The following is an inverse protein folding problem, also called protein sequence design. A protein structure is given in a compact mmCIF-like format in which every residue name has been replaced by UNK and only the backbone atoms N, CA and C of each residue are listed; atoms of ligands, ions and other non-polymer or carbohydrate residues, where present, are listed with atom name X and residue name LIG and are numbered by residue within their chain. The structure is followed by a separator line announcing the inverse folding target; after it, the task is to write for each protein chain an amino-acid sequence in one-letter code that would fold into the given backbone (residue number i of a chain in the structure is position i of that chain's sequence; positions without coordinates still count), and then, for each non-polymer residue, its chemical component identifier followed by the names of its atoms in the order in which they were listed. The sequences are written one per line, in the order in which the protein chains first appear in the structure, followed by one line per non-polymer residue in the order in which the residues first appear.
data_IF_713434010350
#
_entry.id   IF_713434010350
#
_cell.length_a   1.000
_cell.length_b   1.000
_cell.length_c   1.000
_cell.angle_alpha   90.00
_cell.angle_beta   90.00
_cell.angle_gamma   90.00
#
_symmetry.space_group_name_H-M   'P 1'
#
loop_
_entity.id
_entity.type
_entity.pdbx_description
1 polymer ?
#
# COMPACT_ATOMS: atom_id res chain seq x y z
N UNK A 1 -9.42 22.46 10.26
CA UNK A 1 -10.52 21.96 10.81
C UNK A 1 -10.40 20.23 10.04
N UNK A 2 -10.08 20.00 9.30
CA UNK A 2 -9.95 18.54 8.97
C UNK A 2 -9.44 17.44 9.89
N UNK A 3 -8.60 17.48 10.72
CA UNK A 3 -8.02 16.11 11.46
C UNK A 3 -8.05 16.78 12.99
N UNK A 4 -9.44 17.50 13.54
CA UNK A 4 -10.44 16.94 14.52
C UNK A 4 -11.38 16.20 14.57
N UNK A 5 -12.20 15.88 13.76
CA UNK A 5 -13.05 14.95 13.49
C UNK A 5 -12.10 13.61 13.23
N UNK A 6 -11.23 13.05 14.04
CA UNK A 6 -10.16 11.90 13.03
C UNK A 6 -10.14 11.34 15.15
N UNK A 7 -9.70 12.45 14.99
CA UNK A 7 -9.23 12.68 16.93
C UNK A 7 -10.24 11.98 18.13
N UNK A 8 -11.66 12.96 17.31
CA UNK A 8 -12.88 12.77 18.49
C UNK A 8 -13.59 11.40 18.29
N UNK A 9 -13.66 10.73 16.75
CA UNK A 9 -13.96 9.50 16.90
C UNK A 9 -13.27 8.19 16.99
N UNK A 10 -11.96 8.23 17.43
CA UNK A 10 -11.06 7.41 18.36
C UNK A 10 -11.64 7.77 19.86
N UNK A 11 -11.51 8.65 19.94
CA UNK A 11 -12.05 9.17 21.47
C UNK A 11 -13.08 9.01 22.47
N UNK A 12 -14.09 8.64 21.58
CA UNK A 12 -15.82 8.05 21.49
C UNK A 12 -15.92 6.54 21.86
N UNK A 13 -14.87 5.78 21.07
CA UNK A 13 -14.87 4.28 21.13
C UNK A 13 -14.24 3.98 22.43
N UNK A 14 -13.30 5.11 23.37
CA UNK A 14 -12.49 4.30 24.51
C UNK A 14 -13.70 4.49 25.79
N UNK A 15 -14.88 5.27 25.63
CA UNK A 15 -15.27 5.25 26.70
C UNK A 15 -16.56 4.52 27.63
N UNK A 16 -17.05 3.26 26.28
CA UNK A 16 -17.61 2.34 26.52
C UNK A 16 -17.42 1.43 27.12
N UNK A 17 -15.85 0.87 27.34
CA UNK A 17 -15.25 -0.27 28.09
C UNK A 17 -14.90 -0.51 29.33
N UNK A 18 -15.89 0.02 30.16
CA UNK A 18 -15.63 0.01 31.58
C UNK A 18 -16.47 -1.04 32.43
N UNK A 19 -16.89 -2.39 31.78
CA UNK A 19 -17.61 -3.64 32.25
C UNK A 19 -16.50 -4.72 31.94
N UNK A 20 -16.36 -5.64 32.95
CA UNK A 20 -15.49 -7.12 33.17
C UNK A 20 -16.36 -7.59 31.70
N UNK A 21 -16.18 -7.72 30.52
CA UNK A 21 -16.71 -8.45 29.26
C UNK A 21 -14.95 -8.69 28.39
N UNK A 22 -15.40 -9.38 27.75
CA UNK A 22 -14.18 -10.34 27.03
C UNK A 22 -14.40 -9.32 26.19
N UNK A 23 -13.10 -8.54 25.77
CA UNK A 23 -12.49 -7.92 24.79
C UNK A 23 -12.85 -7.51 23.31
N UNK A 24 -13.99 -6.77 22.88
CA UNK A 24 -14.91 -6.55 21.74
C UNK A 24 -14.26 -6.39 20.83
N UNK A 25 -13.16 -5.39 20.95
CA UNK A 25 -12.47 -4.69 19.58
C UNK A 25 -11.00 -4.97 19.90
N UNK A 26 -10.48 -4.41 18.79
CA UNK A 26 -8.76 -4.56 18.74
C UNK A 26 -8.15 -2.78 18.11
N UNK A 27 -7.36 -2.43 18.13
CA UNK A 27 -6.29 -1.34 17.41
C UNK A 27 -5.26 -1.92 17.19
N UNK A 28 -5.30 -2.19 16.03
CA UNK A 28 -3.38 -3.22 15.60
C UNK A 28 -2.65 -2.42 14.86
N UNK A 29 -1.42 -1.99 14.38
CA UNK A 29 -0.25 -1.48 13.68
C UNK A 29 0.20 -2.53 13.06
N UNK A 30 0.61 -3.04 11.84
CA UNK A 30 1.23 -3.49 11.14
C UNK A 30 2.26 -2.99 10.47
N UNK A 31 3.27 -4.06 9.67
CA UNK A 31 4.46 -3.69 8.79
C UNK A 31 4.15 -4.73 8.27
N UNK A 32 4.36 -4.40 6.60
CA UNK A 32 4.07 -5.15 5.53
C UNK A 32 4.93 -5.27 4.67
N UNK A 33 5.82 -6.57 4.62
CA UNK A 33 6.86 -6.96 3.40
C UNK A 33 5.68 -7.20 2.25
N UNK A 34 5.92 -6.79 1.24
CA UNK A 34 5.02 -6.77 -0.01
C UNK A 34 5.98 -7.43 -1.26
N UNK A 35 5.39 -8.45 -1.81
CA UNK A 35 6.28 -9.34 -3.15
C UNK A 35 5.04 -8.77 -4.21
N UNK A 36 4.85 -8.21 -5.36
CA UNK A 36 4.60 -7.76 -6.30
C UNK A 36 4.68 -8.67 -7.81
N UNK A 37 3.65 -8.21 -8.67
CA UNK A 37 3.76 -9.28 -9.66
C UNK A 37 4.93 -8.33 -10.64
N UNK A 38 5.76 -8.83 -11.25
CA UNK A 38 7.36 -8.57 -11.86
C UNK A 38 8.27 -8.31 -10.68
N UNK A 39 8.62 -9.25 -9.92
CA UNK A 39 9.14 -9.74 -8.34
C UNK A 39 9.86 -8.55 -7.92
N UNK A 40 9.20 -7.14 -7.77
CA UNK A 40 9.53 -5.91 -7.05
C UNK A 40 9.45 -6.39 -5.42
N UNK A 41 9.86 -6.41 -4.85
CA UNK A 41 9.29 -6.23 -3.41
C UNK A 41 8.85 -4.79 -3.08
N UNK A 42 8.06 -4.60 -2.11
CA UNK A 42 7.65 -3.49 -1.04
C UNK A 42 7.41 -3.64 0.15
N UNK A 43 7.65 -2.23 0.62
CA UNK A 43 7.30 -2.56 2.27
C UNK A 43 5.98 -1.79 2.78
N UNK A 44 5.40 -1.41 3.27
CA UNK A 44 4.03 -0.50 3.80
C UNK A 44 4.08 -0.90 5.70
N UNK A 45 3.10 0.10 5.51
CA UNK A 45 2.38 0.24 7.36
C UNK A 45 1.01 0.49 7.17
N UNK A 46 0.49 -0.08 8.02
CA UNK A 46 -1.25 -0.68 7.55
C UNK A 46 -1.54 -0.30 9.38
N UNK A 47 -2.67 0.64 9.61
CA UNK A 47 -3.31 0.59 10.71
C UNK A 47 -5.11 -0.10 10.88
N UNK A 48 -5.02 -1.02 11.27
CA UNK A 48 -6.59 -1.52 11.96
C UNK A 48 -7.04 -1.47 12.77
N UNK A 49 -8.59 -1.51 13.02
CA UNK A 49 -9.97 -1.66 14.00
C UNK A 49 -10.43 -2.69 13.55
N UNK A 50 -10.85 -3.77 14.53
CA UNK A 50 -12.09 -4.93 14.53
C UNK A 50 -12.71 -4.37 15.79
N UNK A 51 -13.91 -4.94 15.75
CA UNK A 51 -15.07 -5.50 16.30
C UNK A 51 -15.87 -6.66 15.95
N UNK A 52 -15.15 -7.46 17.23
CA UNK A 52 -16.45 -8.85 17.43
C UNK A 52 -18.01 -8.51 17.54
N UNK A 53 -18.06 -9.10 16.26
CA UNK A 53 -19.71 -8.79 16.39
C UNK A 53 -20.42 -10.33 16.46
N UNK A 54 -19.54 -10.89 16.51
CA UNK A 54 -20.14 -12.56 16.58
C UNK A 54 -18.96 -13.35 17.46
N UNK A 55 -19.24 -14.46 18.23
CA UNK A 55 -18.24 -15.33 18.88
C UNK A 55 -16.86 -15.33 18.16
N UNK A 56 -17.25 -15.47 16.44
CA UNK A 56 -15.90 -16.13 15.76
C UNK A 56 -15.84 -15.10 14.48
N UNK A 57 -16.95 -13.87 14.62
CA UNK A 57 -16.65 -12.91 12.97
C UNK A 57 -16.32 -11.62 13.75
N UNK A 58 -15.68 -10.77 13.33
CA UNK A 58 -14.64 -9.86 13.38
C UNK A 58 -15.30 -8.82 12.15
N UNK A 59 -15.74 -7.64 12.77
CA UNK A 59 -15.94 -6.42 11.17
C UNK A 59 -14.43 -5.82 11.26
N UNK A 60 -13.96 -5.54 10.39
CA UNK A 60 -12.67 -4.91 10.74
C UNK A 60 -12.61 -3.46 9.55
N UNK A 61 -11.98 -2.36 10.10
CA UNK A 61 -11.58 -1.73 8.90
C UNK A 61 -10.36 -1.29 8.94
N UNK A 62 -9.45 -1.02 7.65
CA UNK A 62 -8.08 -0.93 7.40
C UNK A 62 -7.89 0.14 6.97
N UNK A 63 -6.78 0.88 7.35
CA UNK A 63 -5.58 1.91 6.10
C UNK A 63 -4.65 1.41 6.15
N UNK A 64 -3.53 2.28 4.85
CA UNK A 64 -2.41 1.64 5.25
C UNK A 64 -2.11 2.19 3.89
N UNK A 65 -0.56 1.89 3.45
CA UNK A 65 0.25 2.35 1.97
C UNK A 65 1.08 1.17 1.94
N UNK A 66 1.68 1.05 0.60
CA UNK A 66 2.74 0.69 -0.19
C UNK A 66 3.38 1.63 -0.67
N UNK A 67 4.44 1.64 -0.65
CA UNK A 67 5.22 2.60 -0.69
C UNK A 67 5.70 2.40 -1.97
N UNK A 68 5.75 1.42 -3.02
CA UNK A 68 6.06 1.76 -4.08
C UNK A 68 5.20 0.49 -4.69
N UNK A 69 4.80 0.39 -5.93
CA UNK A 69 4.04 -0.90 -6.41
C UNK A 69 4.33 -1.12 -8.06
N UNK A 70 4.13 -2.01 -8.42
CA UNK A 70 4.80 -2.05 -9.70
C UNK A 70 3.89 -2.20 -10.92
N UNK A 71 4.08 -0.97 -11.67
CA UNK A 71 2.90 -0.79 -12.62
C UNK A 71 3.34 -0.97 -14.06
N UNK A 72 3.30 -1.64 -14.70
CA UNK A 72 4.02 -2.46 -15.69
C UNK A 72 3.56 -1.49 -17.15
N UNK A 73 2.47 -0.54 -17.41
CA UNK A 73 2.30 -0.22 -17.69
C UNK A 73 2.80 1.79 -18.19
N UNK A 74 3.03 2.03 -16.81
CA UNK A 74 3.78 2.79 -16.62
C UNK A 74 5.52 2.08 -16.88
N UNK A 75 5.91 1.38 -16.31
CA UNK A 75 7.24 0.81 -16.99
C UNK A 75 7.50 0.83 -18.36
N UNK A 76 6.36 0.12 -18.67
CA UNK A 76 6.64 -0.12 -20.13
C UNK A 76 7.08 1.65 -21.18
N UNK A 77 6.06 2.57 -20.58
CA UNK A 77 6.09 3.88 -21.18
C UNK A 77 7.46 4.36 -20.69
N UNK A 78 7.87 4.10 -19.42
CA UNK A 78 9.24 4.95 -19.55
C UNK A 78 10.13 3.95 -20.38
N UNK A 79 10.35 3.04 -20.06
CA UNK A 79 11.42 2.19 -21.15
C UNK A 79 11.30 2.66 -22.60
N UNK A 80 10.06 2.97 -23.12
CA UNK A 80 10.04 3.57 -24.82
C UNK A 80 10.69 4.91 -24.46
N UNK A 81 9.99 5.59 -23.80
CA UNK A 81 10.36 6.99 -23.63
C UNK A 81 12.07 7.19 -23.63
N UNK A 82 13.06 6.20 -23.04
CA UNK A 82 14.28 6.32 -22.23
C UNK A 82 15.06 5.86 -23.97
N UNK A 83 14.11 4.64 -24.44
CA UNK A 83 14.85 4.15 -25.87
C UNK A 83 14.89 5.33 -27.15
N UNK A 84 13.54 6.09 -27.30
CA UNK A 84 13.42 7.33 -27.79
C UNK A 84 15.05 7.96 -27.54
N UNK A 85 14.94 8.92 -26.66
CA UNK A 85 15.64 9.57 -26.30
C UNK A 85 16.89 9.44 -26.74
N UNK A 86 17.48 8.00 -26.39
CA UNK A 86 18.99 7.49 -26.80
C UNK A 86 18.60 6.99 -28.65
N UNK A 87 17.82 7.23 -29.10
CA UNK A 87 18.07 6.94 -30.43
C UNK A 87 18.00 7.73 -31.53
N UNK A 88 16.66 8.46 -31.37
CA UNK A 88 16.28 9.71 -31.52
C UNK A 88 17.30 11.01 -31.46
N UNK A 89 17.26 11.22 -30.25
CA UNK A 89 18.17 12.33 -29.42
C UNK A 89 18.76 12.38 -29.07
N UNK A 90 19.93 11.19 -29.03
CA UNK A 90 21.37 11.24 -29.01
C UNK A 90 21.47 11.63 -27.41
N UNK A 91 20.33 11.69 -26.50
CA UNK A 91 20.38 11.14 -24.88
C UNK A 91 20.13 10.67 -24.10
N UNK A 92 21.38 10.23 -23.45
CA UNK A 92 21.46 9.22 -22.33
C UNK A 92 20.53 8.94 -21.17
N UNK A 93 19.77 8.86 -20.84
CA UNK A 93 19.26 8.73 -19.27
C UNK A 93 18.49 7.92 -18.91
N UNK A 94 18.75 8.12 -17.53
CA UNK A 94 17.83 6.43 -16.49
C UNK A 94 17.07 7.20 -15.94
N UNK A 95 16.05 6.69 -15.66
CA UNK A 95 14.50 6.77 -15.43
C UNK A 95 14.71 6.39 -14.11
N UNK A 96 13.83 6.82 -12.98
CA UNK A 96 12.97 5.78 -12.06
C UNK A 96 11.49 6.22 -11.63
N UNK A 97 10.88 5.29 -11.79
CA UNK A 97 9.26 5.30 -11.82
C UNK A 97 9.32 4.92 -10.47
N UNK A 98 8.43 5.53 -9.39
CA UNK A 98 7.77 4.93 -8.32
C UNK A 98 5.91 5.33 -7.79
N UNK A 99 5.54 4.46 -7.60
CA UNK A 99 3.75 3.77 -7.38
C UNK A 99 3.37 4.14 -5.82
N UNK A 100 3.67 5.47 -5.15
CA UNK A 100 3.30 5.29 -3.79
C UNK A 100 2.20 4.76 -3.57
N UNK A 101 0.98 4.23 -2.79
CA UNK A 101 0.06 3.97 -3.19
C UNK A 101 -0.66 3.98 -1.40
N UNK A 102 -1.86 4.43 -1.41
CA UNK A 102 -2.60 4.73 -0.33
C UNK A 102 -4.05 3.73 -0.35
N UNK A 103 -4.19 2.84 0.71
CA UNK A 103 -5.83 2.04 0.52
C UNK A 103 -6.24 2.43 1.65
N UNK A 104 -7.19 2.18 1.64
CA UNK A 104 -8.88 2.22 2.99
C UNK A 104 -9.36 1.14 2.44
N UNK A 105 -9.84 0.29 3.37
CA UNK A 105 -10.82 -1.04 3.00
C UNK A 105 -11.78 -1.38 4.63
N UNK A 106 -12.64 -1.84 4.15
CA UNK A 106 -13.72 -2.81 4.93
C UNK A 106 -13.65 -4.08 5.04
N UNK A 107 -14.01 -4.96 5.83
CA UNK A 107 -13.69 -6.55 5.61
C UNK A 107 -14.75 -7.19 6.89
N UNK A 108 -14.27 -8.75 6.77
CA UNK A 108 -14.71 -9.51 7.94
C UNK A 108 -14.12 -10.71 7.86
N UNK A 109 -13.31 -10.65 9.17
CA UNK A 109 -11.96 -11.76 9.62
C UNK A 109 -13.21 -13.13 10.75
N UNK A 110 -12.78 -14.37 10.03
CA UNK A 110 -13.44 -15.31 10.98
C UNK A 110 -12.26 -15.69 11.53
N UNK A 111 -12.38 -15.63 12.83
CA UNK A 111 -11.51 -16.37 13.83
C UNK A 111 -11.77 -17.93 14.12
N UNK A 112 -10.71 -19.28 14.13
CA UNK A 112 -10.89 -20.40 14.71
C UNK A 112 -10.20 -20.55 16.05
N UNK A 113 -10.85 -20.19 17.14
CA UNK A 113 -10.78 -20.56 18.36
C UNK A 113 -10.42 -21.91 18.93
N UNK A 114 -8.86 -22.04 19.63
CA UNK A 114 -8.96 -23.50 19.92
C UNK A 114 -8.41 -23.10 21.10
N UNK A 115 -7.60 -24.68 21.55
CA UNK A 115 -7.21 -24.72 22.88
C UNK A 115 -5.62 -24.40 23.08
N UNK A 116 -4.98 -23.90 22.07
CA UNK A 116 -3.43 -23.34 21.55
C UNK A 116 -3.50 -22.00 22.01
N UNK A 117 -2.18 -21.19 22.10
CA UNK A 117 -1.80 -20.10 22.77
C UNK A 117 -2.16 -19.25 21.24
N UNK A 118 -2.51 -19.39 20.25
CA UNK A 118 -2.92 -18.78 19.42
C UNK A 118 -4.16 -18.50 18.00
N UNK A 119 -4.41 -17.96 18.07
CA UNK A 119 -5.89 -18.45 16.95
C UNK A 119 -5.67 -18.19 16.16
N UNK A 120 -5.52 -18.76 14.62
CA UNK A 120 -5.62 -18.94 13.48
C UNK A 120 -7.09 -17.81 12.62
N UNK A 121 -6.81 -17.48 12.02
CA UNK A 121 -8.06 -16.87 11.17
C UNK A 121 -7.99 -16.44 9.26
N UNK A 122 -8.82 -16.55 9.17
CA UNK A 122 -9.31 -16.18 7.35
C UNK A 122 -10.17 -14.54 7.88
N UNK A 123 -9.27 -13.72 6.29
CA UNK A 123 -10.47 -12.38 6.35
C UNK A 123 -10.90 -12.51 4.68
N UNK A 124 -11.65 -11.28 4.39
CA UNK A 124 -11.67 -11.04 3.10
C UNK A 124 -12.11 -9.54 2.76
N UNK A 125 -11.96 -8.77 2.65
CA UNK A 125 -12.37 -7.09 2.56
C UNK A 125 -12.40 -6.87 1.05
N UNK A 126 -12.93 -5.62 1.13
CA UNK A 126 -13.62 -4.80 -0.42
C UNK A 126 -12.81 -3.24 -0.06
N UNK A 127 -12.26 -2.39 -0.64
CA UNK A 127 -11.94 -1.14 -0.38
C UNK A 127 -11.31 -0.32 -1.92
N UNK A 128 -10.56 0.89 -1.33
CA UNK A 128 -10.16 1.92 -2.46
C UNK A 128 -8.50 1.85 -2.15
N UNK A 129 -7.57 2.06 -3.21
CA UNK A 129 -6.25 1.96 -3.57
C UNK A 129 -5.94 3.25 -4.07
N UNK A 130 -5.61 4.62 -4.31
CA UNK A 130 -4.92 5.63 -4.54
C UNK A 130 -3.64 5.19 -4.44
N UNK A 131 -3.50 5.49 -5.94
CA UNK A 131 -1.69 5.33 -6.84
C UNK A 131 -1.72 6.69 -7.40
N UNK A 132 -0.29 7.08 -6.77
CA UNK A 132 0.64 8.67 -7.10
C UNK A 132 1.58 8.20 -7.46
N UNK A 133 1.28 8.08 -8.76
CA UNK A 133 2.75 7.83 -9.82
C UNK A 133 3.86 8.73 -10.10
N UNK A 134 4.58 8.69 -9.68
CA UNK A 134 5.84 9.79 -10.33
C UNK A 134 7.03 8.79 -10.93
N UNK A 135 7.16 9.94 -12.25
CA UNK A 135 8.51 9.39 -13.11
C UNK A 135 9.73 10.71 -12.56
N UNK A 136 11.03 10.16 -12.74
CA UNK A 136 12.22 10.89 -12.35
C UNK A 136 13.07 10.78 -14.35
N UNK A 137 13.43 11.43 -14.84
CA UNK A 137 14.57 10.96 -15.84
C UNK A 137 15.63 11.88 -15.68
N UNK A 138 16.57 10.97 -14.87
CA UNK A 138 18.11 11.40 -14.81
C UNK A 138 19.38 11.52 -16.13
N UNK A 139 19.67 12.33 -16.41
CA UNK A 139 20.86 12.66 -17.17
C UNK A 139 21.91 11.93 -16.98
N UNK A 140 22.53 11.12 -17.85
CA UNK A 140 23.96 10.44 -17.89
C UNK A 140 24.49 10.55 -19.37
N UNK A 141 24.06 11.16 -20.24
CA UNK A 141 25.38 11.50 -21.40
C UNK A 141 24.25 12.10 -22.80
N UNK A 142 25.29 12.71 -23.49
CA UNK A 142 24.83 13.23 -24.73
C UNK A 142 24.23 14.96 -24.52
N UNK A 143 23.35 14.93 -25.83
CA UNK A 143 22.79 16.30 -25.57
C UNK A 143 21.52 16.95 -25.15
N UNK A 144 20.87 17.91 -24.21
CA UNK A 144 19.96 17.77 -23.82
C UNK A 144 18.40 18.28 -24.80
N UNK A 145 17.45 18.03 -24.43
CA UNK A 145 16.31 18.46 -25.20
C UNK A 145 16.36 19.54 -25.22
N UNK A 146 16.78 20.65 -24.03
CA UNK A 146 16.82 21.81 -23.90
C UNK A 146 18.25 22.92 -24.92
N UNK A 147 18.96 21.57 -25.14
CA UNK A 147 20.05 22.34 -25.65
C UNK A 147 21.38 23.08 -24.49
N UNK A 148 20.94 23.00 -23.13
CA UNK A 148 21.62 23.84 -21.56
C UNK A 148 22.83 22.06 -21.44
N UNK A 149 24.07 22.79 -20.80
CA UNK A 149 24.96 21.50 -20.33
C UNK A 149 24.02 21.24 -18.86
N UNK A 150 24.06 20.07 -18.84
CA UNK A 150 23.80 19.02 -17.69
C UNK A 150 24.89 18.04 -17.53
N UNK A 151 25.07 17.90 -15.90
CA UNK A 151 25.92 17.08 -15.11
C UNK A 151 24.90 15.42 -14.87
N UNK A 152 25.91 14.56 -15.27
CA UNK A 152 25.48 12.98 -15.16
C UNK A 152 24.51 13.13 -13.34
N UNK A 153 23.25 12.68 -13.41
CA UNK A 153 22.49 12.59 -12.50
C UNK A 153 21.89 13.69 -12.34
N UNK A 154 22.17 14.54 -13.21
CA UNK A 154 20.96 15.99 -12.71
C UNK A 154 19.02 15.63 -13.62
N UNK A 155 18.49 16.23 -13.10
CA UNK A 155 16.80 15.85 -13.00
C UNK A 155 16.34 16.66 -14.78
N UNK A 156 16.23 15.93 -15.42
CA UNK A 156 15.62 16.00 -16.90
C UNK A 156 14.19 16.22 -17.55
N UNK A 157 13.38 15.29 -15.92
CA UNK A 157 12.45 15.58 -16.33
C UNK A 157 11.46 16.55 -16.59
N UNK A 158 11.57 17.69 -16.65
CA UNK A 158 10.73 18.95 -17.27
C UNK A 158 10.89 18.82 -18.23
N UNK A 159 12.62 18.66 -19.11
CA UNK A 159 12.93 18.93 -20.34
C UNK A 159 12.01 17.77 -21.28
N UNK A 160 11.91 16.44 -20.40
CA UNK A 160 11.32 15.62 -21.16
C UNK A 160 9.94 15.63 -21.39
N UNK A 161 9.11 16.42 -20.35
CA UNK A 161 7.76 16.30 -20.33
C UNK A 161 7.62 17.51 -21.14
N UNK A 162 8.13 18.34 -21.75
CA UNK A 162 8.13 19.49 -22.20
C UNK A 162 8.16 19.17 -23.55
N UNK A 163 9.17 17.90 -24.18
CA UNK A 163 9.32 17.93 -25.30
C UNK A 163 8.11 17.23 -25.60
N UNK A 164 7.11 16.81 -25.01
CA UNK A 164 6.04 15.67 -25.12
C UNK A 164 6.44 14.10 -25.75
N UNK A 165 7.76 13.90 -25.35
CA UNK A 165 7.72 12.55 -24.98
C UNK A 165 7.15 11.27 -24.44
N UNK A 166 7.33 12.69 -23.14
CA UNK A 166 6.38 11.51 -21.81
C UNK A 166 5.64 12.66 -21.56
N UNK A 167 4.15 12.11 -21.23
CA UNK A 167 2.71 12.28 -20.43
C UNK A 167 3.06 12.05 -19.27
N UNK A 168 3.15 12.84 -18.21
CA UNK A 168 2.99 13.11 -16.48
C UNK A 168 1.85 11.72 -16.31
N UNK A 169 2.00 10.68 -15.57
CA UNK A 169 0.81 9.90 -15.15
C UNK A 169 0.40 10.22 -14.18
N UNK A 170 -0.72 10.74 -14.00
CA UNK A 170 -2.00 11.24 -13.41
C UNK A 170 -2.47 10.29 -11.97
N UNK A 171 -2.48 10.37 -10.82
CA UNK A 171 -2.52 10.17 -9.59
C UNK A 171 -4.60 9.00 -10.05
N UNK A 172 -4.20 7.88 -9.70
CA UNK A 172 -6.06 7.28 -9.69
C UNK A 172 -6.36 6.53 -8.79
N UNK A 173 -7.24 6.04 -8.60
CA UNK A 173 -8.03 5.55 -7.69
C UNK A 173 -8.99 4.00 -8.30
N UNK A 174 -8.95 3.09 -7.72
CA UNK A 174 -9.19 1.78 -8.22
C UNK A 174 -9.69 1.36 -6.67
N UNK A 175 -10.66 0.02 -7.00
CA UNK A 175 -10.69 -0.99 -6.57
C UNK A 175 -10.05 -1.84 -6.00
N UNK A 176 -9.79 -1.63 -4.60
CA UNK A 176 -8.97 -3.29 -4.33
C UNK A 176 -9.74 -4.16 -3.32
N UNK A 177 -9.57 -5.79 -3.86
CA UNK A 177 -10.13 -6.68 -3.59
C UNK A 177 -8.79 -7.29 -2.16
N UNK A 178 -9.45 -8.03 -0.99
CA UNK A 178 -7.63 -8.53 -0.47
C UNK A 178 -8.33 -9.28 0.33
N UNK A 179 -7.75 -10.64 0.45
CA UNK A 179 -7.89 -12.14 1.43
C UNK A 179 -6.65 -12.39 1.80
N UNK A 180 -6.65 -13.36 3.00
CA UNK A 180 -5.73 -13.36 3.88
C UNK A 180 -6.11 -14.15 4.85
N UNK A 181 -4.89 -15.14 5.56
CA UNK A 181 -4.74 -15.96 6.61
C UNK A 181 -3.66 -15.32 7.29
N UNK A 182 -4.17 -15.51 8.80
CA UNK A 182 -3.18 -15.28 9.76
C UNK A 182 -3.23 -15.97 10.91
N UNK A 183 -2.59 -15.71 12.02
CA UNK A 183 -2.45 -16.15 13.48
C UNK A 183 -2.43 -15.13 14.42
N UNK A 184 -3.43 -14.45 15.28
CA UNK A 184 -3.18 -14.00 16.54
C UNK A 184 -2.40 -14.45 17.79
N UNK A 185 -1.58 -14.13 18.30
CA UNK A 185 -0.74 -14.32 19.56
C UNK A 185 -1.32 -13.48 20.55
N UNK A 186 -1.82 -13.83 21.68
CA UNK A 186 -2.10 -13.14 22.39
C UNK A 186 -0.69 -13.10 23.60
N UNK A 187 -0.03 -11.79 23.63
CA UNK A 187 0.98 -11.78 24.22
C UNK A 187 0.52 -11.13 25.92
N UNK A 188 -0.24 -10.49 25.74
CA UNK A 188 -1.32 -10.46 27.36
C UNK A 188 -2.70 -10.37 27.55
N UNK A 189 -2.70 -10.15 28.57
CA UNK A 189 -4.70 -9.65 28.13
C UNK A 189 -5.27 -8.08 27.49
N UNK A 190 -4.51 -7.66 27.28
CA UNK A 190 -4.54 -6.23 26.53
C UNK A 190 -4.11 -6.51 25.35
N UNK A 191 -2.59 -7.06 24.96
CA UNK A 191 -1.69 -7.26 23.65
C UNK A 191 -1.72 -8.21 23.06
N UNK A 192 -1.84 -8.28 21.94
CA UNK A 192 -2.03 -8.85 20.55
C UNK A 192 -0.79 -9.02 19.95
N UNK A 193 -0.33 -9.67 19.83
CA UNK A 193 0.61 -9.78 18.24
C UNK A 193 0.09 -10.77 17.31
N UNK A 194 0.46 -10.21 15.58
CA UNK A 194 -0.63 -10.97 14.39
C UNK A 194 0.79 -10.71 13.89
N UNK A 195 0.77 -12.15 13.04
CA UNK A 195 1.69 -12.66 11.74
C UNK A 195 0.35 -13.10 10.84
N UNK A 196 0.60 -12.19 9.15
CA UNK A 196 -0.74 -13.06 8.79
C UNK A 196 0.12 -12.88 7.26
N UNK A 197 -0.40 -13.55 5.96
CA UNK A 197 -0.17 -13.51 4.73
C UNK A 197 -1.54 -13.44 3.78
N UNK A 198 -1.38 -12.41 3.36
CA UNK A 198 -2.66 -11.87 1.97
C UNK A 198 -1.74 -11.73 0.59
N UNK A 199 -3.11 -11.81 -0.23
CA UNK A 199 -3.36 -11.52 -1.37
C UNK A 199 -4.14 -10.43 -1.64
N UNK A 200 -3.81 -9.25 -2.58
CA UNK A 200 -4.85 -8.33 -2.87
C UNK A 200 -4.55 -8.04 -4.28
N UNK A 201 -5.65 -7.45 -5.07
CA UNK A 201 -5.96 -7.19 -6.32
C UNK A 201 -6.38 -5.93 -6.46
N UNK A 202 -5.65 -5.25 -7.06
CA UNK A 202 -6.14 -3.72 -7.09
C UNK A 202 -6.78 -3.90 -8.80
N UNK A 203 -8.29 -2.85 -9.21
CA UNK A 203 -8.18 -3.07 -10.35
C UNK A 203 -7.93 -1.62 -11.05
N UNK A 204 -6.14 -1.97 -11.75
CA UNK A 204 -6.31 -0.43 -12.18
C UNK A 204 -6.72 -0.68 -13.73
N UNK A 205 -6.90 0.54 -14.38
CA UNK A 205 -7.23 0.72 -15.60
C UNK A 205 -7.03 -0.38 -16.75
N UNK A 206 -5.74 -0.16 -17.08
CA UNK A 206 -4.65 -1.33 -17.92
C UNK A 206 -4.86 -2.13 -17.37
N UNK A 207 -4.66 -2.74 -16.48
CA UNK A 207 -4.26 -3.92 -16.04
C UNK A 207 -4.42 -4.63 -14.19
N UNK A 208 -4.68 -5.46 -13.77
CA UNK A 208 -4.84 -5.34 -12.53
C UNK A 208 -3.74 -5.93 -12.03
N UNK A 209 -3.01 -5.33 -10.87
CA UNK A 209 -2.15 -5.50 -9.85
C UNK A 209 -1.95 -5.96 -8.85
N UNK A 210 -1.39 -7.05 -8.70
CA UNK A 210 -1.51 -8.31 -7.55
C UNK A 210 -0.16 -8.02 -6.63
N UNK A 211 -0.34 -7.91 -5.44
CA UNK A 211 0.49 -8.38 -4.17
C UNK A 211 0.13 -8.97 -3.66
N UNK A 212 1.44 -9.63 -3.02
CA UNK A 212 1.22 -10.92 -1.99
C UNK A 212 1.95 -10.12 -0.68
N UNK A 213 1.71 -9.99 0.56
CA UNK A 213 1.78 -9.40 1.76
C UNK A 213 1.89 -10.21 2.77
N UNK A 214 3.21 -10.08 3.72
CA UNK A 214 3.58 -11.02 4.67
C UNK A 214 3.41 -9.62 5.74
N UNK A 215 2.40 -9.79 7.09
CA UNK A 215 2.49 -8.59 7.60
C UNK A 215 2.70 -9.38 9.28
N UNK A 216 3.33 -8.43 9.52
CA UNK A 216 3.78 -8.43 10.85
C UNK A 216 2.92 -7.06 11.99
N UNK A 217 2.38 -7.66 13.02
CA UNK A 217 1.68 -6.95 13.94
C UNK A 217 1.87 -6.81 15.20
N UNK A 218 1.34 -5.56 16.39
CA UNK A 218 1.00 -5.38 17.39
C UNK A 218 -0.29 -4.82 17.40
N UNK A 219 -0.89 -5.41 18.68
CA UNK A 219 -2.27 -4.54 18.79
C UNK A 219 -2.65 -4.63 20.43
N UNK A 220 -3.81 -3.53 20.73
CA UNK A 220 -4.51 -3.45 22.04
C UNK A 220 -5.61 -3.91 21.75
N UNK A 221 -6.36 -4.69 22.73
CA UNK A 221 -7.41 -4.96 23.09
C UNK A 221 -8.34 -4.55 23.81
N UNK A 222 -9.30 -4.06 23.88
CA UNK A 222 -10.95 -3.27 24.50
C UNK A 222 -11.74 -3.83 24.48
#
# INVERSE_FOLDING_TARGET
MRYVFILTLAATLWTTAAYAQEPRGYVEGNGALSRLTGSTSSAGLNGEVGIKVAPNVVLFGNVGNLRDIHWSSLQTSVDSTVTTLSTDDGLTATAKARVPTWYSMGGARIQFPNHSAFTPYVFGGVGFARMNPSVRFLYQDGTTLSGNTANVGDDITTDVLGSGLFTAPTPSTSLMLRTGAGVQVPISKHLLGNIGYSVSRISATDAPIHAQDFTFGLGIKF
#
